data_IF_607840958972
#
_entry.id   IF_607840958972
#
_cell.length_a   1.000
_cell.length_b   1.000
_cell.length_c   1.000
_cell.angle_alpha   90.00
_cell.angle_beta   90.00
_cell.angle_gamma   90.00
#
_symmetry.space_group_name_H-M   'P 1'
#
loop_
_entity.id
_entity.type
_entity.pdbx_description
1 polymer ?
#
# COMPACT_ATOMS: atom_id res chain seq x y z
N UNK A 1 -3.03 -14.03 7.28
CA UNK A 1 -3.27 -13.18 6.14
C UNK A 1 -2.24 -13.77 5.06
N UNK A 2 -2.89 -13.89 4.16
CA UNK A 2 -1.87 -14.13 2.96
C UNK A 2 -1.64 -13.01 1.78
N UNK A 3 -0.51 -12.49 2.12
CA UNK A 3 -0.31 -11.46 1.00
C UNK A 3 1.51 -10.75 1.15
N UNK A 4 1.61 -10.98 -0.48
CA UNK A 4 3.26 -10.35 -0.31
C UNK A 4 3.91 -11.90 -0.60
N UNK A 5 5.00 -11.68 -0.94
CA UNK A 5 6.40 -12.56 -1.08
C UNK A 5 6.83 -12.98 0.20
N UNK A 6 7.51 -13.85 0.06
CA UNK A 6 8.28 -13.92 1.59
C UNK A 6 8.03 -14.28 2.34
N UNK A 7 7.80 -13.51 4.01
CA UNK A 7 7.32 -13.76 5.35
C UNK A 7 6.27 -13.19 5.51
N UNK A 8 4.91 -14.00 5.39
CA UNK A 8 3.69 -13.49 5.08
C UNK A 8 3.69 -13.04 6.83
N UNK A 9 2.63 -11.17 6.47
CA UNK A 9 2.15 -11.04 7.97
C UNK A 9 1.54 -11.44 8.54
N UNK A 10 1.58 -11.63 10.39
CA UNK A 10 0.82 -12.49 10.80
C UNK A 10 -0.39 -11.97 11.11
N UNK A 11 -0.41 -10.84 11.53
CA UNK A 11 -1.50 -9.97 12.03
C UNK A 11 -2.19 -8.36 10.85
N UNK A 12 -2.81 -8.06 11.48
CA UNK A 12 -3.14 -7.09 10.45
C UNK A 12 -2.27 -5.97 10.65
N UNK A 13 -1.76 -5.70 11.87
CA UNK A 13 -1.00 -4.51 12.07
C UNK A 13 0.33 -4.74 11.33
N UNK A 14 1.20 -5.69 11.05
CA UNK A 14 2.35 -6.19 10.58
C UNK A 14 2.09 -5.52 8.95
N UNK A 15 0.87 -6.22 8.36
CA UNK A 15 0.33 -5.96 7.28
C UNK A 15 0.40 -4.28 6.87
N UNK A 16 0.06 -3.49 8.10
CA UNK A 16 -0.10 -1.78 7.80
C UNK A 16 0.15 -1.20 7.78
N UNK A 17 1.44 -1.83 8.75
CA UNK A 17 3.62 -1.33 8.83
C UNK A 17 4.06 -1.61 7.77
N UNK A 18 3.98 -3.16 7.01
CA UNK A 18 4.76 -2.99 5.84
C UNK A 18 3.79 -2.70 4.66
N UNK A 19 2.42 -2.21 4.52
CA UNK A 19 1.89 -1.24 3.41
C UNK A 19 2.54 0.28 3.38
N UNK A 20 2.16 0.26 4.40
CA UNK A 20 2.83 2.05 4.53
C UNK A 20 4.07 2.12 4.42
N UNK A 21 5.01 1.08 4.74
CA UNK A 21 6.53 1.05 4.54
C UNK A 21 6.94 1.30 2.80
N UNK A 22 6.17 0.18 2.10
CA UNK A 22 6.53 0.40 1.04
C UNK A 22 5.69 1.66 -0.10
N UNK A 23 4.28 1.52 0.24
CA UNK A 23 3.73 2.72 -0.27
C UNK A 23 5.24 3.79 0.18
N UNK A 24 5.25 4.29 0.90
CA UNK A 24 6.22 5.24 1.30
C UNK A 24 7.68 5.16 0.79
N UNK A 25 8.12 4.54 0.50
CA UNK A 25 9.45 4.26 -0.33
C UNK A 25 8.95 4.38 -1.92
N UNK A 26 7.60 4.45 -2.43
CA UNK A 26 7.20 4.38 -3.87
C UNK A 26 6.68 6.12 -4.03
N UNK A 27 6.39 6.11 -2.67
CA UNK A 27 5.98 7.97 -2.74
C UNK A 27 7.13 8.82 -2.95
N UNK A 28 8.80 8.29 -2.09
CA UNK A 28 9.64 8.89 -1.69
C UNK A 28 10.47 9.22 -2.88
N UNK A 29 10.08 8.08 -4.19
CA UNK A 29 10.94 8.59 -5.39
C UNK A 29 10.36 9.81 -6.34
N UNK A 30 11.35 10.72 -6.56
CA UNK A 30 10.84 11.83 -7.74
C UNK A 30 10.58 11.00 -9.23
N UNK A 31 11.29 9.79 -9.48
CA UNK A 31 11.02 9.39 -10.45
C UNK A 31 9.66 8.30 -10.94
N UNK A 32 9.26 8.53 -9.51
CA UNK A 32 7.61 7.16 -9.79
C UNK A 32 6.57 8.55 -9.66
N UNK A 33 5.64 8.13 -10.55
CA UNK A 33 4.85 8.81 -11.02
C UNK A 33 3.38 8.10 -10.42
N UNK A 34 3.73 6.62 -9.96
CA UNK A 34 2.17 6.36 -9.45
C UNK A 34 2.27 4.63 -9.59
N UNK A 35 1.75 3.98 -8.78
CA UNK A 35 1.59 2.16 -8.57
C UNK A 35 0.57 2.17 -8.49
N UNK A 36 0.08 0.52 -9.16
CA UNK A 36 -1.24 0.17 -8.70
C UNK A 36 -1.60 -1.39 -7.69
N UNK A 37 -2.15 -1.35 -6.83
CA UNK A 37 -1.93 -2.17 -5.25
C UNK A 37 -3.19 -3.27 -6.29
N UNK A 38 -2.66 -4.31 -6.57
CA UNK A 38 -3.96 -5.92 -7.06
C UNK A 38 -3.87 -6.33 -5.91
N UNK A 39 -4.92 -6.34 -5.56
CA UNK A 39 -6.06 -6.82 -5.81
C UNK A 39 -7.48 -6.22 -4.64
N UNK A 40 -8.30 -5.94 -5.25
CA UNK A 40 -9.48 -4.80 -4.46
C UNK A 40 -10.16 -5.86 -3.63
N UNK A 41 -10.17 -7.56 -3.63
CA UNK A 41 -10.77 -8.47 -2.90
C UNK A 41 -10.38 -9.70 -3.01
N UNK A 42 -10.19 -10.93 -1.57
CA UNK A 42 -9.87 -11.93 -2.06
C UNK A 42 -10.36 -12.36 -3.53
N UNK A 43 -9.52 -13.59 -3.86
CA UNK A 43 -10.61 -14.06 -4.68
C UNK A 43 -9.73 -15.54 -4.49
N UNK A 44 -10.84 -16.61 -4.61
CA UNK A 44 -10.37 -18.48 -4.78
C UNK A 44 -9.11 -18.29 -3.86
N UNK A 45 -7.72 -18.88 -4.16
CA UNK A 45 -6.46 -19.51 -3.42
C UNK A 45 -5.58 -17.42 -3.10
N UNK A 46 -5.85 -16.49 -3.65
CA UNK A 46 -5.17 -15.44 -3.58
C UNK A 46 -5.91 -14.63 -2.54
N UNK A 47 -5.58 -14.96 -1.18
CA UNK A 47 -6.35 -13.73 0.00
C UNK A 47 -5.19 -13.38 -0.08
N UNK A 48 -4.69 -11.68 -0.89
CA UNK A 48 -4.24 -10.75 -0.98
C UNK A 48 -5.15 -9.47 -0.63
N UNK A 49 -6.45 -9.55 -1.03
CA UNK A 49 -7.06 -8.55 -1.80
C UNK A 49 -7.45 -6.94 -0.13
N UNK A 50 -7.89 -6.50 -0.55
CA UNK A 50 -8.30 -5.48 0.90
C UNK A 50 -9.37 -5.55 1.08
N UNK A 51 -10.65 -5.91 0.61
CA UNK A 51 -11.87 -6.98 1.02
C UNK A 51 -11.70 -8.58 0.73
N UNK A 52 -12.67 -9.00 1.90
CA UNK A 52 -12.83 -10.27 1.68
C UNK A 52 -13.55 -10.59 0.30
N UNK A 53 -13.56 -11.49 -0.18
CA UNK A 53 -14.59 -11.95 -1.21
C UNK A 53 -15.92 -11.80 -1.45
N UNK A 54 -16.55 -11.84 -0.42
CA UNK A 54 -17.85 -11.47 -0.23
C UNK A 54 -17.96 -9.58 -0.47
N UNK A 55 -17.16 -9.23 -0.31
CA UNK A 55 -16.54 -7.57 -0.96
C UNK A 55 -17.06 -7.02 0.74
N UNK A 56 -16.67 -8.30 1.97
CA UNK A 56 -16.71 -7.49 3.41
C UNK A 56 -15.46 -7.12 3.46
N UNK A 57 -15.37 -6.16 4.47
CA UNK A 57 -14.27 -5.30 5.22
C UNK A 57 -13.52 -6.34 6.15
N UNK A 58 -12.12 -6.25 5.24
CA UNK A 58 -11.19 -6.99 5.56
C UNK A 58 -9.72 -6.28 6.87
N UNK A 59 -9.37 -5.35 6.06
CA UNK A 59 -8.19 -4.49 6.41
C UNK A 59 -9.10 -3.20 6.83
N UNK A 60 -8.39 -2.29 7.82
CA UNK A 60 -8.96 -0.65 8.14
C UNK A 60 -7.99 -0.09 6.77
N UNK A 61 -9.19 0.19 5.96
CA UNK A 61 -8.94 1.21 4.32
C UNK A 61 -9.02 2.26 4.64
N UNK A 62 -8.78 3.27 6.23
CA UNK A 62 -9.02 4.69 6.24
C UNK A 62 -7.08 4.74 7.02
N UNK A 63 -6.63 3.46 7.28
CA UNK A 63 -5.36 3.06 7.35
C UNK A 63 -4.58 3.07 6.06
N UNK A 64 -5.07 2.16 5.07
CA UNK A 64 -4.56 2.26 3.46
C UNK A 64 -4.42 3.30 3.05
N UNK A 65 -5.55 4.13 2.85
CA UNK A 65 -5.47 5.74 2.56
C UNK A 65 -5.06 6.26 2.64
N UNK A 66 -4.56 6.74 4.29
CA UNK A 66 -3.72 7.76 5.00
C UNK A 66 -2.39 7.36 4.26
N UNK A 67 -2.13 5.64 4.66
CA UNK A 67 -0.58 5.75 4.06
C UNK A 67 -0.46 6.13 2.20
N UNK A 68 -1.34 6.25 1.34
CA UNK A 68 -1.63 6.52 -0.01
C UNK A 68 -1.71 8.17 -0.51
N UNK A 69 -1.85 8.45 0.84
CA UNK A 69 -2.65 10.18 -0.02
C UNK A 69 -1.48 11.52 0.81
N UNK A 70 -0.25 11.03 1.23
CA UNK A 70 0.87 11.90 1.27
C UNK A 70 1.43 12.17 -0.11
N UNK A 71 1.89 13.49 0.10
CA UNK A 71 2.48 14.33 -1.23
C UNK A 71 3.60 13.52 -1.67
N UNK A 72 3.62 13.15 -2.75
CA UNK A 72 4.57 12.47 -3.35
C UNK A 72 5.75 13.26 -3.82
N UNK A 73 7.15 12.54 -4.08
CA UNK A 73 8.24 13.22 -4.56
C UNK A 73 8.11 13.78 -5.77
N UNK A 74 6.89 12.81 -6.30
CA UNK A 74 7.40 13.53 -8.03
C UNK A 74 6.49 14.81 -8.29
N UNK A 75 5.20 14.49 -7.05
CA UNK A 75 4.78 16.22 -6.91
C UNK A 75 5.63 17.00 -6.62
N UNK A 76 6.49 17.15 -6.55
CA UNK A 76 7.83 18.49 -5.67
C UNK A 76 7.91 19.49 -7.32
N UNK A 77 8.01 20.77 -7.42
CA UNK A 77 8.22 21.20 -8.32
C UNK A 77 10.00 20.46 -8.41
N UNK A 78 10.12 21.12 -9.64
CA UNK A 78 11.67 20.73 -10.37
C UNK A 78 11.98 22.05 -9.60
N UNK A 79 12.77 21.90 -8.69
CA UNK A 79 13.82 23.18 -8.13
C UNK A 79 13.70 23.10 -6.36
N UNK A 80 13.31 22.04 -6.03
CA UNK A 80 13.03 21.89 -4.63
C UNK A 80 13.80 21.06 -4.52
N UNK A 81 15.06 20.49 -4.90
CA UNK A 81 16.12 19.31 -4.46
C UNK A 81 16.98 20.03 -3.05
N UNK A 82 16.58 20.06 -2.35
CA UNK A 82 17.88 19.88 -1.30
C UNK A 82 19.24 20.84 -1.37
N UNK A 83 18.26 22.44 -0.74
CA UNK A 83 19.34 22.84 0.55
C UNK A 83 19.76 22.10 2.00
#
# INVERSE_FOLDING_TARGET
MSWGYGQRPRTEEEFQTRFAGLTGALLDDPLMFGYCYTQLTDVFQEQNGVYRFDRSRKLDVERLRAAQQRRAAFERPAGEEGR
#
